data_IF_772857715349
#
_entry.id   IF_772857715349
#
_cell.length_a   1.000
_cell.length_b   1.000
_cell.length_c   1.000
_cell.angle_alpha   90.00
_cell.angle_beta   90.00
_cell.angle_gamma   90.00
#
_symmetry.space_group_name_H-M   'P 1'
#
loop_
_entity.id
_entity.type
_entity.pdbx_description
1 polymer ?
#
# COMPACT_ATOMS: atom_id res chain seq x y z
N UNK A 1 46.13 4.79 -9.46
CA UNK A 1 46.08 3.45 -9.93
C UNK A 1 45.07 2.19 -8.39
N UNK A 2 44.58 2.13 -8.37
CA UNK A 2 43.80 1.40 -7.49
C UNK A 2 42.49 1.59 -7.41
N UNK A 3 41.78 0.90 -8.39
CA UNK A 3 40.45 0.63 -8.70
C UNK A 3 40.22 -1.07 -9.05
N UNK A 4 40.71 -1.90 -8.41
CA UNK A 4 40.78 -3.50 -8.57
C UNK A 4 40.15 -3.90 -7.51
N UNK A 5 39.81 -4.43 -7.49
CA UNK A 5 38.18 -5.38 -6.57
C UNK A 5 36.73 -4.82 -6.48
N UNK A 6 36.36 -4.68 -7.75
CA UNK A 6 34.60 -4.48 -7.51
C UNK A 6 34.21 -6.21 -8.12
N UNK A 7 33.97 -7.04 -6.75
CA UNK A 7 33.20 -8.45 -6.81
C UNK A 7 32.70 -8.74 -8.09
N UNK A 8 33.66 -9.49 -9.18
CA UNK A 8 32.41 -9.62 -10.10
C UNK A 8 31.34 -11.16 -10.08
N UNK A 9 31.83 -11.97 -8.96
CA UNK A 9 30.65 -12.90 -8.28
C UNK A 9 29.43 -12.43 -8.54
N UNK A 10 28.95 -11.59 -7.83
CA UNK A 10 27.83 -10.73 -7.53
C UNK A 10 27.09 -9.77 -8.65
N UNK A 11 27.77 -9.36 -9.85
CA UNK A 11 27.39 -8.81 -10.45
C UNK A 11 27.03 -9.82 -11.65
N UNK A 12 27.87 -10.85 -11.44
CA UNK A 12 27.51 -12.25 -12.66
C UNK A 12 26.31 -12.58 -12.27
N UNK A 13 26.25 -12.99 -11.06
CA UNK A 13 24.76 -13.75 -10.22
C UNK A 13 23.83 -12.48 -10.88
N UNK A 14 23.64 -11.39 -10.68
CA UNK A 14 22.36 -10.18 -11.01
C UNK A 14 22.20 -10.35 -12.61
N UNK A 15 23.30 -10.59 -13.34
CA UNK A 15 23.25 -10.41 -14.54
C UNK A 15 22.57 -11.65 -14.94
N UNK A 16 22.93 -12.90 -14.82
CA UNK A 16 22.18 -14.25 -14.66
C UNK A 16 20.98 -14.26 -14.27
N UNK A 17 20.71 -13.72 -13.27
CA UNK A 17 18.83 -13.76 -13.02
C UNK A 17 18.31 -12.77 -14.06
N UNK A 18 18.80 -11.44 -14.42
CA UNK A 18 18.37 -10.85 -15.52
C UNK A 18 18.48 -11.56 -17.19
N UNK A 19 19.10 -12.26 -17.19
CA UNK A 19 19.33 -12.69 -18.60
C UNK A 19 18.76 -13.92 -18.76
N UNK A 20 18.08 -14.66 -17.70
CA UNK A 20 17.56 -16.57 -16.90
C UNK A 20 16.60 -15.94 -16.68
N UNK A 21 15.42 -14.70 -16.15
CA UNK A 21 14.44 -14.83 -15.47
C UNK A 21 13.21 -15.34 -15.91
N UNK A 22 12.86 -15.55 -17.82
CA UNK A 22 12.36 -16.57 -18.01
C UNK A 22 12.20 -18.25 -18.12
N UNK A 23 13.50 -18.43 -17.89
CA UNK A 23 14.06 -20.21 -17.52
C UNK A 23 14.10 -20.38 -16.14
N UNK A 24 14.42 -19.75 -14.85
CA UNK A 24 14.32 -19.69 -13.71
C UNK A 24 13.21 -20.21 -12.81
N UNK A 25 12.99 -21.75 -12.59
CA UNK A 25 11.79 -22.01 -12.06
C UNK A 25 11.56 -21.26 -10.41
N UNK A 26 10.14 -21.43 -10.37
CA UNK A 26 9.72 -20.61 -9.08
C UNK A 26 10.20 -21.19 -7.65
N UNK A 27 10.41 -22.77 -7.59
CA UNK A 27 10.74 -23.25 -6.26
C UNK A 27 12.17 -22.90 -5.94
N UNK A 28 12.82 -22.89 -6.98
CA UNK A 28 14.40 -22.25 -6.87
C UNK A 28 14.49 -21.12 -6.71
N UNK A 29 14.35 -19.75 -7.09
CA UNK A 29 13.79 -18.58 -6.76
C UNK A 29 13.31 -18.10 -5.25
N UNK A 30 12.03 -19.24 -5.05
CA UNK A 30 11.69 -18.88 -3.38
C UNK A 30 12.66 -19.83 -2.23
N UNK A 31 13.81 -20.88 -2.76
CA UNK A 31 14.23 -21.64 -1.73
C UNK A 31 15.68 -21.06 -1.59
N UNK A 32 16.17 -20.27 -2.88
CA UNK A 32 16.80 -19.28 -2.78
C UNK A 32 17.00 -17.96 -1.98
N UNK A 33 15.58 -17.33 -1.64
CA UNK A 33 15.36 -16.36 -1.18
C UNK A 33 15.30 -16.89 0.46
N UNK A 34 14.31 -17.74 0.94
CA UNK A 34 14.31 -18.27 2.57
C UNK A 34 15.89 -18.93 2.61
N UNK A 35 16.37 -19.32 2.06
CA UNK A 35 17.70 -19.96 2.60
C UNK A 35 18.56 -18.91 2.98
N UNK A 36 19.28 -17.76 1.61
CA UNK A 36 19.53 -16.28 1.96
C UNK A 36 19.01 -15.56 3.36
N UNK A 37 17.95 -15.75 3.24
CA UNK A 37 17.22 -14.86 4.62
C UNK A 37 18.02 -16.14 5.84
N UNK A 38 17.71 -17.18 5.94
CA UNK A 38 18.57 -17.88 7.23
C UNK A 38 19.92 -18.14 7.55
N UNK A 39 20.55 -17.81 6.20
CA UNK A 39 21.75 -17.92 6.56
C UNK A 39 22.95 -16.65 6.37
N UNK A 40 22.16 -15.39 6.32
CA UNK A 40 23.31 -14.49 5.92
C UNK A 40 22.60 -13.85 6.99
N UNK A 41 23.41 -13.10 8.18
CA UNK A 41 23.21 -11.94 8.57
C UNK A 41 24.24 -10.55 7.57
N UNK A 42 23.57 -10.42 6.63
CA UNK A 42 23.63 -9.24 6.15
C UNK A 42 25.24 -8.88 5.48
N UNK A 43 25.52 -9.11 4.44
CA UNK A 43 26.70 -8.09 3.78
C UNK A 43 25.65 -7.48 2.66
N UNK A 44 26.48 -6.98 2.02
CA UNK A 44 26.12 -5.56 1.48
C UNK A 44 25.75 -5.93 -0.13
N UNK A 45 26.02 -6.90 -0.55
CA UNK A 45 26.02 -7.66 -2.05
C UNK A 45 25.40 -8.33 -2.19
N UNK A 46 24.98 -9.89 -1.15
CA UNK A 46 23.70 -10.94 -1.19
C UNK A 46 22.90 -9.96 -0.90
N UNK A 47 22.89 -8.83 -0.54
CA UNK A 47 21.63 -7.91 -0.31
C UNK A 47 20.63 -7.21 -1.42
N UNK A 48 21.59 -6.92 -2.36
CA UNK A 48 20.89 -6.27 -3.68
C UNK A 48 20.90 -8.08 -4.47
N UNK A 49 21.63 -8.79 -4.28
CA UNK A 49 21.25 -9.78 -4.66
C UNK A 49 19.58 -10.77 -4.40
N UNK A 50 19.24 -10.21 -3.22
CA UNK A 50 18.07 -11.19 -2.61
C UNK A 50 17.15 -10.12 -3.05
N UNK A 51 17.11 -8.60 -2.97
CA UNK A 51 16.48 -7.64 -3.16
C UNK A 51 15.48 -7.88 -5.05
N UNK A 52 16.43 -8.30 -6.06
CA UNK A 52 16.32 -9.24 -6.54
C UNK A 52 15.27 -10.22 -7.21
N UNK A 53 15.58 -11.01 -6.36
CA UNK A 53 14.90 -11.85 -6.33
C UNK A 53 13.09 -11.88 -5.90
N UNK A 54 13.39 -10.98 -4.65
CA UNK A 54 11.96 -10.86 -3.94
C UNK A 54 11.20 -9.87 -5.23
N UNK A 55 11.85 -8.94 -5.69
CA UNK A 55 11.36 -8.18 -7.13
C UNK A 55 10.69 -9.58 -7.87
N UNK A 56 11.15 -10.51 -8.24
CA UNK A 56 11.45 -11.28 -9.19
C UNK A 56 9.75 -12.01 -8.82
N UNK A 57 9.84 -12.37 -7.73
CA UNK A 57 9.12 -13.33 -7.20
C UNK A 57 7.17 -12.82 -6.78
N UNK A 58 7.71 -11.14 -6.77
CA UNK A 58 6.74 -10.31 -6.37
C UNK A 58 6.32 -10.15 -7.81
N UNK A 59 6.48 -9.39 -8.49
CA UNK A 59 6.32 -8.93 -10.24
C UNK A 59 6.28 -10.12 -10.98
N UNK A 60 6.79 -11.08 -11.24
CA UNK A 60 6.52 -11.63 -11.63
C UNK A 60 5.92 -12.58 -11.54
N UNK A 61 6.09 -13.74 -10.44
CA UNK A 61 5.38 -14.85 -10.21
C UNK A 61 4.56 -14.78 -9.40
N UNK A 62 3.78 -13.57 -8.58
CA UNK A 62 2.95 -12.75 -8.11
C UNK A 62 2.85 -13.86 -6.52
N UNK A 63 3.88 -14.49 -5.71
CA UNK A 63 3.98 -14.69 -4.57
C UNK A 63 4.02 -14.04 -3.77
N UNK A 64 2.81 -13.64 -3.27
CA UNK A 64 2.49 -12.27 -2.28
C UNK A 64 2.89 -13.40 -0.34
N UNK A 65 3.16 -14.90 -0.55
CA UNK A 65 3.53 -15.82 0.66
C UNK A 65 4.72 -14.89 1.37
N UNK A 66 5.43 -14.40 0.60
CA UNK A 66 6.79 -13.66 0.99
C UNK A 66 7.09 -12.43 1.42
N UNK A 67 5.72 -11.71 1.27
CA UNK A 67 5.52 -10.22 1.86
C UNK A 67 5.78 -10.29 3.25
N UNK A 68 5.68 -11.14 4.19
CA UNK A 68 5.81 -11.07 5.46
C UNK A 68 7.21 -10.69 5.67
N UNK A 69 7.99 -11.87 5.12
CA UNK A 69 9.44 -11.56 5.17
C UNK A 69 10.18 -10.82 4.68
N UNK A 70 9.80 -9.50 3.56
CA UNK A 70 9.95 -8.80 3.40
C UNK A 70 9.85 -7.83 3.84
N UNK A 71 8.95 -7.67 4.75
CA UNK A 71 8.50 -6.90 5.65
C UNK A 71 9.82 -6.74 7.04
N UNK A 72 9.83 -8.14 7.61
CA UNK A 72 11.02 -8.46 8.48
C UNK A 72 12.21 -8.13 7.80
N UNK A 73 12.64 -8.29 6.73
CA UNK A 73 13.42 -7.76 6.27
C UNK A 73 14.20 -6.18 6.22
N UNK A 74 12.80 -5.52 5.54
CA UNK A 74 12.96 -3.83 5.34
C UNK A 74 13.31 -3.34 6.83
N UNK A 75 12.69 -3.85 8.09
CA UNK A 75 12.71 -3.31 9.43
C UNK A 75 14.32 -3.37 9.97
N UNK A 76 14.35 -5.04 9.61
CA UNK A 76 15.73 -5.41 10.25
C UNK A 76 17.21 -4.73 9.57
N UNK A 77 16.79 -4.13 8.54
CA UNK A 77 17.80 -3.37 7.36
C UNK A 77 18.12 -2.09 7.98
N UNK A 78 16.56 -1.85 8.63
CA UNK A 78 16.43 -0.22 8.72
C UNK A 78 17.64 0.12 10.04
N UNK A 79 17.57 -1.06 10.96
CA UNK A 79 17.57 -0.95 12.67
C UNK A 79 19.05 -1.04 12.47
N UNK A 80 19.69 -1.44 11.41
CA UNK A 80 21.28 -1.49 10.98
C UNK A 80 22.24 -0.20 10.34
N UNK A 81 20.86 0.44 9.94
CA UNK A 81 21.18 1.76 8.83
C UNK A 81 21.55 1.40 7.57
N UNK A 82 21.28 0.02 6.96
CA UNK A 82 21.33 -0.45 5.64
C UNK A 82 20.02 0.00 4.48
N UNK A 83 20.73 -0.27 3.43
CA UNK A 83 19.45 0.31 2.22
C UNK A 83 18.26 -0.70 2.21
N UNK A 84 17.28 -0.21 1.93
CA UNK A 84 15.89 -0.71 2.38
C UNK A 84 15.10 -0.25 0.87
N UNK A 85 15.85 0.77 0.54
CA UNK A 85 15.13 1.49 -1.07
C UNK A 85 14.27 0.22 -1.62
N UNK A 86 15.22 -0.98 -2.30
CA UNK A 86 14.42 -1.36 -3.68
C UNK A 86 13.21 -3.29 -3.00
N UNK A 87 13.90 -3.38 -1.67
CA UNK A 87 12.47 -3.71 -0.87
C UNK A 87 11.49 -3.57 -0.62
N UNK A 88 11.41 -2.17 -0.26
CA UNK A 88 10.40 -1.27 -0.17
C UNK A 88 9.49 -1.38 -1.82
N UNK A 89 10.46 -1.15 -2.55
CA UNK A 89 9.55 -1.21 -3.60
C UNK A 89 9.05 -2.32 -4.29
N UNK A 90 10.00 -3.44 -4.09
CA UNK A 90 9.56 -4.52 -4.19
C UNK A 90 8.38 -4.98 -3.58
N UNK A 91 8.13 -4.59 -2.09
CA UNK A 91 7.19 -4.77 -1.15
C UNK A 91 5.28 -4.12 -1.98
N UNK A 92 5.83 -3.17 -2.25
CA UNK A 92 4.90 -2.64 -2.84
C UNK A 92 4.32 -3.09 -4.64
N UNK A 93 5.15 -3.46 -4.95
CA UNK A 93 4.81 -4.28 -6.59
C UNK A 93 3.88 -5.66 -6.18
N UNK A 94 3.77 -6.04 -4.89
CA UNK A 94 2.70 -6.76 -4.48
C UNK A 94 1.30 -6.32 -4.90
N UNK A 95 1.17 -5.03 -5.23
CA UNK A 95 -0.58 -4.38 -5.46
C UNK A 95 -1.31 -4.95 -4.50
N UNK A 96 -1.19 -5.26 -3.22
CA UNK A 96 -1.98 -5.93 -2.45
C UNK A 96 -2.09 -4.66 -0.95
N UNK A 97 -2.97 -3.91 -1.29
CA UNK A 97 -3.79 -2.99 0.01
C UNK A 97 -3.63 -3.65 1.25
N UNK A 98 -4.08 -4.54 1.48
CA UNK A 98 -3.93 -5.27 2.75
C UNK A 98 -2.27 -5.83 3.46
N UNK A 99 -1.31 -5.81 2.20
CA UNK A 99 -0.17 -6.25 2.99
C UNK A 99 0.61 -4.58 3.91
N UNK A 100 -0.30 -3.45 3.66
CA UNK A 100 -0.36 -2.37 4.43
C UNK A 100 -0.25 -3.00 5.74
N UNK A 101 -1.07 -3.37 6.75
CA UNK A 101 -1.42 -4.39 7.85
C UNK A 101 0.23 -4.60 7.88
N UNK A 102 1.05 -5.82 7.45
CA UNK A 102 2.07 -6.02 7.64
C UNK A 102 3.15 -4.52 8.32
N UNK A 103 3.09 -3.69 7.83
CA UNK A 103 4.33 -2.19 7.79
C UNK A 103 3.40 -1.65 9.21
N UNK A 104 2.08 -1.48 9.12
CA UNK A 104 1.51 -0.97 10.08
C UNK A 104 1.79 -1.84 11.55
N UNK A 105 1.90 -2.83 11.81
CA UNK A 105 1.97 -3.89 12.78
C UNK A 105 3.60 -2.95 13.72
N UNK A 106 4.45 -2.70 12.73
CA UNK A 106 5.80 -1.52 13.26
C UNK A 106 5.54 -0.50 14.06
N UNK A 107 4.02 0.08 13.55
CA UNK A 107 3.67 1.52 14.35
C UNK A 107 3.64 1.04 16.15
N UNK A 108 3.53 0.17 16.58
CA UNK A 108 3.71 -0.89 18.03
C UNK A 108 4.92 -1.22 18.50
N UNK A 109 5.87 -1.21 17.37
CA UNK A 109 7.38 -2.21 18.02
C UNK A 109 8.03 -1.02 19.24
N UNK A 110 8.68 -1.74 19.78
CA UNK A 110 9.51 -1.06 21.26
C UNK A 110 10.80 -0.38 20.36
N UNK A 111 11.27 -0.42 19.00
CA UNK A 111 12.35 0.21 18.72
C UNK A 111 11.51 1.21 17.77
N UNK A 112 12.01 2.59 18.22
CA UNK A 112 12.09 3.86 17.64
C UNK A 112 12.47 4.18 15.95
N UNK A 113 12.98 3.41 15.57
CA UNK A 113 13.47 3.06 14.53
C UNK A 113 12.57 2.60 13.56
N UNK A 114 11.65 1.47 13.95
CA UNK A 114 10.76 0.50 13.47
C UNK A 114 9.36 1.23 13.16
N UNK A 115 8.92 2.28 14.58
CA UNK A 115 8.09 3.28 14.44
C UNK A 115 8.41 4.32 13.33
N UNK A 116 9.31 4.64 13.73
CA UNK A 116 8.88 5.67 12.38
C UNK A 116 8.90 5.84 11.11
N UNK A 117 9.65 4.86 10.79
CA UNK A 117 9.59 4.19 9.48
C UNK A 117 8.72 3.75 8.94
N UNK A 118 7.94 2.85 9.88
CA UNK A 118 6.10 2.55 9.83
C UNK A 118 5.31 4.00 9.64
N UNK A 119 5.84 4.99 10.55
CA UNK A 119 4.94 5.96 10.21
C UNK A 119 5.35 6.83 9.13
N UNK A 120 6.65 6.90 8.29
CA UNK A 120 6.79 7.19 6.70
C UNK A 120 6.51 6.46 5.35
N UNK A 121 6.37 5.32 5.62
CA UNK A 121 5.94 4.26 4.92
C UNK A 121 4.10 4.47 4.62
N UNK A 122 3.53 5.23 6.06
CA UNK A 122 2.03 5.14 6.10
C UNK A 122 1.46 6.56 6.17
N UNK A 123 3.14 7.46 5.68
CA UNK A 123 2.47 9.24 6.13
C UNK A 123 1.64 9.61 5.14
N UNK A 124 0.83 8.71 3.73
CA UNK A 124 -0.16 8.92 2.68
C UNK A 124 -1.49 8.76 3.69
N UNK A 125 -1.81 8.04 4.92
CA UNK A 125 -2.77 7.55 5.30
C UNK A 125 -3.61 9.07 6.96
N UNK A 126 -4.22 9.70 6.35
CA UNK A 126 -4.37 11.05 7.46
C UNK A 126 -4.22 10.37 9.11
N UNK A 127 -4.37 8.97 9.27
CA UNK A 127 -4.49 8.66 10.92
C UNK A 127 -3.22 8.90 11.17
N UNK A 128 -2.27 9.02 10.38
CA UNK A 128 -0.83 8.68 10.84
C UNK A 128 -0.44 10.10 11.07
N UNK A 129 0.52 10.22 12.10
CA UNK A 129 1.18 11.34 12.85
C UNK A 129 2.52 11.14 13.59
N UNK A 130 3.61 11.88 12.31
CA UNK A 130 4.91 11.56 13.00
C UNK A 130 5.11 12.07 13.89
N UNK A 131 4.64 12.96 14.32
CA UNK A 131 4.83 14.18 15.74
C UNK A 131 4.23 13.95 16.81
N UNK A 132 2.74 12.85 16.70
CA UNK A 132 2.76 11.78 17.79
C UNK A 132 3.24 10.53 18.35
N UNK A 133 4.89 10.99 18.68
CA UNK A 133 5.74 9.98 18.72
C UNK A 133 5.07 9.15 20.44
N UNK A 134 4.20 9.77 21.21
CA UNK A 134 3.27 8.85 22.68
C UNK A 134 1.99 8.06 22.33
N UNK A 135 1.39 7.99 21.24
CA UNK A 135 -0.03 7.16 20.73
C UNK A 135 0.22 5.86 19.86
N UNK A 136 1.14 5.15 19.58
CA UNK A 136 1.71 4.29 18.64
C UNK A 136 0.48 3.01 19.07
N UNK A 137 -0.31 3.43 19.76
CA UNK A 137 -1.35 1.84 19.77
C UNK A 137 -2.57 2.37 19.48
N UNK A 138 -2.84 4.12 19.75
CA UNK A 138 -3.77 4.39 18.73
C UNK A 138 -3.85 5.39 17.20
N UNK A 139 -2.41 5.16 16.69
CA UNK A 139 -2.19 5.50 15.39
C UNK A 139 -2.60 3.78 14.77
N UNK A 140 -2.08 2.74 15.27
CA UNK A 140 -2.30 1.93 14.87
C UNK A 140 -4.00 1.12 14.66
N UNK A 141 -4.13 1.58 15.77
CA UNK A 141 -6.27 0.69 15.26
C UNK A 141 -6.57 2.02 14.48
N UNK A 142 -6.33 3.68 14.61
CA UNK A 142 -6.97 4.29 13.17
C UNK A 142 -6.47 4.22 12.33
N UNK A 143 -5.43 3.66 12.43
CA UNK A 143 -4.91 2.70 11.00
C UNK A 143 -5.74 1.90 10.04
N UNK A 144 -6.02 0.68 11.39
CA UNK A 144 -7.04 -0.41 10.92
C UNK A 144 -7.95 -0.05 10.47
N UNK A 145 -8.86 0.94 11.24
CA UNK A 145 -10.29 0.96 10.80
C UNK A 145 -9.96 2.48 9.79
N UNK A 146 -9.26 3.07 9.29
CA UNK A 146 -8.85 3.72 8.27
C UNK A 146 -9.02 2.28 6.82
N UNK A 147 -7.85 1.41 7.22
CA UNK A 147 -8.01 0.57 5.87
C UNK A 147 -9.21 -0.59 6.18
N UNK A 148 -9.45 -0.87 6.77
CA UNK A 148 -10.78 -1.98 7.28
C UNK A 148 -12.17 -1.01 5.65
N UNK A 149 -12.21 0.57 6.19
CA UNK A 149 -13.21 1.10 5.56
C UNK A 149 -12.97 1.41 4.03
N UNK A 150 -11.64 1.06 3.91
CA UNK A 150 -11.17 1.87 2.09
C UNK A 150 -10.66 0.40 1.66
N UNK A 151 -10.38 -0.49 2.07
CA UNK A 151 -9.55 -1.24 1.74
C UNK A 151 -10.29 -1.59 0.02
N UNK A 152 -11.70 -1.93 -0.12
CA UNK A 152 -12.14 -2.30 -1.71
C UNK A 152 -12.29 -1.01 -2.71
N UNK A 153 -11.37 0.29 -2.05
CA UNK A 153 -11.36 1.41 -3.21
C UNK A 153 -9.72 2.22 -3.22
N UNK A 154 -8.93 1.01 -2.87
CA UNK A 154 -7.64 1.39 -2.67
C UNK A 154 -7.21 0.90 -3.93
N UNK A 155 -6.29 1.64 -4.76
CA UNK A 155 -5.38 1.38 -6.11
C UNK A 155 -4.37 1.88 -5.83
N UNK A 156 -3.28 0.77 -6.23
CA UNK A 156 -1.75 1.24 -6.09
C UNK A 156 -1.30 2.21 -7.61
N UNK A 157 -0.63 3.31 -7.38
CA UNK A 157 -0.49 4.58 -8.45
C UNK A 157 0.85 4.16 -8.40
N UNK A 158 1.90 3.25 -8.14
CA UNK A 158 2.96 3.09 -8.66
C UNK A 158 3.87 4.46 -8.58
N UNK A 159 3.94 4.90 -7.37
CA UNK A 159 4.85 5.66 -6.67
C UNK A 159 5.70 5.26 -5.86
N UNK A 160 7.24 5.72 -5.78
CA UNK A 160 8.03 5.50 -4.92
C UNK A 160 9.22 6.21 -4.44
N UNK A 161 10.13 5.74 -3.74
CA UNK A 161 10.83 6.54 -3.25
C UNK A 161 12.45 6.59 -4.15
N UNK A 162 12.29 6.14 -5.34
CA UNK A 162 13.19 5.98 -6.21
C UNK A 162 12.99 7.70 -7.02
N UNK A 163 11.53 8.15 -6.73
CA UNK A 163 10.85 9.45 -7.45
C UNK A 163 10.94 10.27 -7.20
N UNK A 164 10.37 10.04 -5.58
CA UNK A 164 10.02 11.13 -4.77
C UNK A 164 10.10 10.69 -3.01
N UNK A 165 10.73 11.68 -2.15
CA UNK A 165 10.69 11.71 -0.53
C UNK A 165 9.89 11.41 -0.23
N UNK A 166 8.49 11.45 -0.78
CA UNK A 166 7.34 11.12 -0.01
C UNK A 166 5.94 10.51 -1.16
N UNK A 167 6.67 9.56 -1.73
CA UNK A 167 5.55 8.62 -2.23
C UNK A 167 3.83 8.08 -1.97
N UNK A 168 3.32 8.06 -2.48
CA UNK A 168 1.97 7.79 -2.03
C UNK A 168 1.69 6.56 -2.78
N UNK A 169 1.44 5.34 -2.05
CA UNK A 169 2.21 4.26 -2.78
C UNK A 169 0.32 3.70 -3.29
N UNK A 170 -0.64 4.05 -2.41
CA UNK A 170 -2.08 4.46 -2.59
C UNK A 170 -3.14 5.15 -2.39
N UNK A 171 -3.97 5.04 -3.65
CA UNK A 171 -5.26 6.16 -3.62
C UNK A 171 -6.48 5.48 -3.36
N UNK A 172 -7.34 6.34 -2.15
CA UNK A 172 -8.76 5.69 -2.39
C UNK A 172 -9.26 6.34 -3.69
N UNK A 173 -10.31 5.45 -4.31
CA UNK A 173 -11.10 5.99 -5.05
C UNK A 173 -12.42 6.51 -4.56
N UNK A 174 -12.47 8.07 -4.54
CA UNK A 174 -13.41 8.56 -3.71
C UNK A 174 -15.07 8.42 -4.71
N UNK A 175 -14.85 8.32 -6.32
CA UNK A 175 -15.67 8.27 -7.05
C UNK A 175 -16.31 7.01 -6.97
N UNK A 176 -15.49 5.80 -6.54
CA UNK A 176 -15.71 4.27 -6.34
C UNK A 176 -16.56 4.31 -5.09
N UNK A 177 -15.67 5.13 -3.92
CA UNK A 177 -16.22 4.59 -2.59
C UNK A 177 -17.63 5.25 -2.27
N UNK A 178 -17.78 6.42 -2.95
CA UNK A 178 -19.25 7.19 -3.34
C UNK A 178 -19.99 6.10 -3.21
N UNK A 179 -19.98 5.59 -4.55
CA UNK A 179 -21.10 4.54 -5.14
C UNK A 179 -21.33 3.42 -4.66
N UNK A 180 -20.06 3.34 -3.42
CA UNK A 180 -19.80 1.51 -2.89
C UNK A 180 -19.35 0.46 -3.51
N UNK A 181 -18.75 1.23 -4.70
CA UNK A 181 -18.27 0.25 -6.02
C UNK A 181 -16.68 -0.52 -5.53
N UNK A 182 -15.95 -1.53 -5.79
CA UNK A 182 -15.21 -2.07 -5.55
C UNK A 182 -14.67 -2.17 -6.77
N UNK A 183 -12.62 -1.40 -6.49
CA UNK A 183 -11.81 -1.14 -7.65
C UNK A 183 -11.07 -2.30 -7.62
N UNK A 184 -10.45 -2.17 -8.71
CA UNK A 184 -9.21 -3.21 -9.04
C UNK A 184 -7.86 -2.60 -8.40
N UNK A 185 -6.87 -3.20 -7.49
CA UNK A 185 -6.36 -2.22 -7.04
C UNK A 185 -4.83 -2.52 -7.92
N UNK A 186 -4.74 -2.96 -9.27
CA UNK A 186 -4.07 -2.68 -10.29
C UNK A 186 -3.73 -1.60 -11.27
N UNK A 187 -5.66 -1.44 -11.03
CA UNK A 187 -6.24 0.00 -12.36
C UNK A 187 -6.86 1.04 -11.70
N UNK A 188 -7.12 0.87 -10.73
CA UNK A 188 -8.33 1.92 -9.91
C UNK A 188 -9.72 1.88 -10.59
N UNK A 189 -9.86 1.07 -11.45
CA UNK A 189 -11.65 1.02 -12.27
C UNK A 189 -12.17 -0.11 -11.05
N UNK A 190 -13.64 0.26 -11.57
CA UNK A 190 -14.63 -0.50 -10.89
C UNK A 190 -14.41 -2.19 -11.65
N UNK A 191 -14.68 -3.48 -10.65
CA UNK A 191 -14.49 -4.64 -11.48
C UNK A 191 -15.87 -4.57 -12.39
N UNK A 192 -17.62 -3.76 -12.02
CA UNK A 192 -18.02 -3.58 -12.44
C UNK A 192 -18.20 -2.07 -12.67
N UNK A 193 -18.44 -1.51 -14.41
CA UNK A 193 -18.72 -0.43 -15.43
C UNK A 193 -19.82 0.36 -13.96
N UNK A 194 -19.76 1.40 -14.50
CA UNK A 194 -21.03 2.51 -14.12
C UNK A 194 -22.21 2.74 -14.91
N UNK A 195 -23.33 2.22 -14.63
CA UNK A 195 -24.78 2.25 -15.21
C UNK A 195 -24.64 3.51 -15.58
N UNK A 196 -25.46 4.52 -16.46
CA UNK A 196 -25.97 5.73 -16.87
C UNK A 196 -26.59 6.59 -16.08
N UNK A 197 -27.34 5.83 -14.82
CA UNK A 197 -27.36 6.57 -13.58
C UNK A 197 -26.59 7.03 -12.51
N UNK A 198 -25.43 6.13 -12.46
CA UNK A 198 -24.33 6.39 -11.67
C UNK A 198 -23.40 7.19 -12.35
N UNK A 199 -23.43 7.09 -13.64
CA UNK A 199 -22.33 7.90 -14.49
C UNK A 199 -22.93 9.23 -14.20
N UNK A 200 -24.16 9.45 -14.28
CA UNK A 200 -24.40 11.02 -13.99
C UNK A 200 -24.88 11.62 -12.24
N UNK A 201 -24.92 10.72 -11.64
CA UNK A 201 -24.54 10.54 -10.04
C UNK A 201 -22.99 10.92 -10.30
N UNK A 202 -21.83 10.59 -10.55
CA UNK A 202 -20.50 10.70 -10.61
C UNK A 202 -19.94 11.88 -11.23
N UNK A 203 -21.02 12.92 -12.22
CA UNK A 203 -20.88 14.20 -12.54
C UNK A 203 -21.23 15.53 -11.91
N UNK A 204 -22.30 15.04 -11.18
CA UNK A 204 -22.20 16.36 -10.22
C UNK A 204 -20.92 15.93 -8.96
N UNK A 205 -20.96 14.77 -8.55
CA UNK A 205 -19.78 14.41 -7.34
C UNK A 205 -18.69 15.14 -7.98
N UNK A 206 -17.72 14.68 -9.26
CA UNK A 206 -16.64 15.15 -9.37
C UNK A 206 -16.17 16.91 -9.49
N UNK A 207 -18.02 17.43 -9.82
CA UNK A 207 -17.65 18.83 -9.55
C UNK A 207 -17.58 19.69 -8.17
N UNK A 208 -17.53 18.66 -7.24
CA UNK A 208 -17.53 19.13 -5.78
C UNK A 208 -16.18 19.32 -5.33
N UNK A 209 -15.96 20.14 -4.40
CA UNK A 209 -14.63 20.44 -3.76
C UNK A 209 -14.04 19.14 -3.01
N UNK A 210 -12.83 18.72 -2.70
CA UNK A 210 -11.99 17.86 -2.17
C UNK A 210 -12.92 17.30 -0.59
N UNK A 211 -13.46 18.58 -0.17
CA UNK A 211 -13.70 18.22 1.50
C UNK A 211 -15.25 17.52 1.24
N UNK A 212 -16.18 18.28 0.95
CA UNK A 212 -17.37 17.87 0.07
C UNK A 212 -17.50 16.36 -0.56
N UNK A 213 -16.20 15.87 -1.45
CA UNK A 213 -16.08 14.63 -2.24
C UNK A 213 -15.78 13.62 -0.65
N UNK A 214 -14.66 13.67 0.10
CA UNK A 214 -14.15 13.06 0.98
C UNK A 214 -15.69 12.73 1.73
N UNK A 215 -16.18 14.01 2.63
CA UNK A 215 -17.39 13.96 3.15
C UNK A 215 -18.44 12.70 2.89
N UNK A 216 -18.87 13.02 1.29
CA UNK A 216 -19.70 12.11 1.11
C UNK A 216 -19.63 10.81 0.62
N UNK A 217 -18.41 10.09 0.20
CA UNK A 217 -17.80 9.13 0.16
C UNK A 217 -17.56 8.21 1.61
N UNK A 218 -17.40 9.18 2.38
CA UNK A 218 -17.31 8.05 3.56
C UNK A 218 -18.77 8.04 4.27
N UNK A 219 -19.59 9.26 4.43
CA UNK A 219 -20.84 9.11 4.33
C UNK A 219 -21.46 8.01 3.85
N UNK A 220 -21.50 7.86 2.35
CA UNK A 220 -22.10 6.94 1.35
C UNK A 220 -21.80 5.46 1.82
N UNK A 221 -20.17 5.20 2.25
CA UNK A 221 -19.58 4.20 2.57
C UNK A 221 -20.21 3.27 3.97
N UNK A 222 -20.42 4.44 4.97
CA UNK A 222 -21.05 3.99 6.19
C UNK A 222 -22.62 3.39 6.27
N UNK A 223 -23.25 4.16 5.70
CA UNK A 223 -24.97 4.60 5.53
C UNK A 223 -25.25 3.16 4.57
N UNK A 224 -24.34 2.76 3.50
CA UNK A 224 -24.32 1.48 2.75
C UNK A 224 -23.96 0.37 3.64
N UNK A 225 -22.67 0.40 4.67
CA UNK A 225 -22.46 -0.65 6.08
C UNK A 225 -23.49 -0.87 6.49
N UNK A 226 -24.12 0.14 7.35
CA UNK A 226 -24.97 0.35 8.22
C UNK A 226 -26.68 -0.53 8.00
N UNK A 227 -27.09 0.25 6.37
CA UNK A 227 -28.38 0.12 6.18
C UNK A 227 -28.36 0.29 4.52
N UNK A 228 -28.65 -0.51 3.84
CA UNK A 228 -28.17 -0.68 2.04
C UNK A 228 -29.86 0.17 1.93
N UNK A 229 -30.65 -0.07 2.61
CA UNK A 229 -32.09 1.02 2.05
C UNK A 229 -31.71 2.19 1.99
N UNK A 230 -31.67 2.69 3.34
CA UNK A 230 -31.32 3.88 3.76
C UNK A 230 -29.95 4.47 2.74
N UNK A 231 -29.19 4.05 2.40
CA UNK A 231 -27.89 3.96 1.45
C UNK A 231 -28.90 4.57 0.12
N UNK A 232 -29.92 3.53 -0.54
CA UNK A 232 -30.52 3.22 -1.66
C UNK A 232 -31.44 4.69 -1.75
N UNK A 233 -32.53 4.85 -0.97
CA UNK A 233 -32.88 6.12 -0.48
C UNK A 233 -32.03 7.66 -0.67
N UNK A 234 -30.71 7.63 -0.06
CA UNK A 234 -30.12 9.11 0.19
C UNK A 234 -29.20 8.99 -1.37
N UNK A 235 -28.89 7.59 -1.79
CA UNK A 235 -27.81 8.29 -2.98
C UNK A 235 -28.79 9.06 -3.89
N UNK A 236 -30.32 9.14 -4.13
CA UNK A 236 -30.96 9.20 -4.81
C UNK A 236 -31.59 10.94 -4.77
N UNK A 237 -31.22 11.34 -3.90
CA UNK A 237 -31.66 13.00 -3.28
C UNK A 237 -30.09 14.09 -4.51
N UNK A 238 -30.66 15.05 -4.78
CA UNK A 238 -29.84 16.00 -5.50
C UNK A 238 -28.75 15.77 -4.75
N UNK A 239 -27.35 16.26 -5.46
CA UNK A 239 -26.49 16.20 -4.74
C UNK A 239 -26.00 17.49 -3.29
N UNK A 240 -27.01 18.52 -3.03
CA UNK A 240 -26.76 19.48 -2.18
C UNK A 240 -27.98 18.57 -1.35
N UNK A 241 -28.32 18.14 -1.22
CA UNK A 241 -29.45 17.56 -0.96
C UNK A 241 -29.06 16.51 0.03
N UNK A 242 -27.82 15.35 -0.40
CA UNK A 242 -26.68 14.50 0.22
C UNK A 242 -25.81 15.36 0.83
N UNK A 243 -25.81 16.15 0.41
CA UNK A 243 -24.40 17.52 1.52
C UNK A 243 -25.22 17.63 2.47
N UNK A 244 -26.31 18.28 2.73
CA UNK A 244 -27.13 18.76 3.62
C UNK A 244 -27.70 17.34 5.06
N UNK A 245 -27.54 16.01 3.95
CA UNK A 245 -27.89 15.19 5.01
C UNK A 245 -26.24 15.01 5.52
N UNK A 246 -25.40 14.57 5.01
CA UNK A 246 -24.42 14.32 5.75
C UNK A 246 -23.43 15.19 6.57
N UNK A 247 -23.79 16.62 6.01
CA UNK A 247 -23.24 17.74 7.34
C UNK A 247 -23.88 18.02 8.73
N UNK A 248 -25.35 16.69 8.57
CA UNK A 248 -26.19 17.35 9.73
C UNK A 248 -26.07 15.83 10.62
N UNK A 249 -25.50 14.79 9.81
CA UNK A 249 -25.29 13.83 10.84
C UNK A 249 -24.00 13.82 11.36
N UNK A 250 -22.76 14.71 11.21
CA UNK A 250 -21.51 14.53 11.86
C UNK A 250 -21.53 15.33 13.26
N UNK A 251 -22.99 16.38 13.15
CA UNK A 251 -23.42 17.20 13.79
C UNK A 251 -23.76 16.62 15.33
N UNK A 252 -24.68 15.81 15.22
CA UNK A 252 -24.97 14.59 16.08
C UNK A 252 -23.91 13.30 16.95
#
# INVERSE_FOLDING_TARGET
MYLDNIDTSSFSKIQYLYSKHMELDYPALKGIFERGIAEHGLSNEDDEFLDVVALLLIKIHKDKTILPIIVDMIFFRNRKGLFTHDLIWAFFQARDPYSLMLIANYLISEDANDVKLACKLLDFVPSIDMTMEKNSQKQYIAFFYWLEENYPFLYFTGESFQRTSKPIPYIVALDAKYLCKQVSPYTGKTFIPYTAKENNLLYYFNHLDESDKLLLSSFSRATHYENIYLWKSWINHSIIKQISIAKARLET
#
